data_IF_844854523293
#
_entry.id   IF_844854523293
#
_cell.length_a   1.000
_cell.length_b   1.000
_cell.length_c   1.000
_cell.angle_alpha   90.00
_cell.angle_beta   90.00
_cell.angle_gamma   90.00
#
_symmetry.space_group_name_H-M   'P 1'
#
loop_
_entity.id
_entity.type
_entity.pdbx_description
1 polymer ?
#
# COMPACT_ATOMS: atom_id res chain seq x y z
N UNK A 1 15.83 -1.04 12.64
CA UNK A 1 16.50 -1.35 11.16
C UNK A 1 17.58 -1.73 11.21
N UNK A 2 19.00 -1.77 11.13
CA UNK A 2 19.94 -2.62 10.69
C UNK A 2 19.90 -3.66 11.15
N UNK A 3 19.69 -4.16 12.91
CA UNK A 3 19.73 -5.20 13.15
C UNK A 3 18.78 -6.40 12.38
N UNK A 4 17.63 -5.96 12.02
CA UNK A 4 16.77 -6.78 11.39
C UNK A 4 17.28 -7.04 9.72
N UNK A 5 18.22 -6.32 9.27
CA UNK A 5 18.79 -6.57 7.93
C UNK A 5 20.04 -7.60 8.04
N UNK A 6 20.34 -6.97 9.25
CA UNK A 6 22.09 -8.26 9.75
C UNK A 6 20.76 -9.49 9.68
N UNK A 7 19.76 -10.17 10.85
CA UNK A 7 19.25 -11.29 10.95
C UNK A 7 18.87 -11.96 9.75
N UNK A 8 18.27 -10.68 8.32
CA UNK A 8 17.49 -11.07 7.20
C UNK A 8 18.88 -11.73 6.37
N UNK A 9 19.78 -10.85 6.53
CA UNK A 9 20.74 -11.60 5.39
C UNK A 9 20.72 -13.19 5.89
N UNK A 10 21.38 -13.03 7.03
CA UNK A 10 21.70 -14.49 7.96
C UNK A 10 20.74 -15.23 7.89
N UNK A 11 19.28 -15.66 8.07
CA UNK A 11 18.38 -16.26 7.96
C UNK A 11 18.71 -16.94 6.22
N UNK A 12 18.59 -16.08 5.49
CA UNK A 12 18.96 -16.01 3.99
C UNK A 12 19.61 -17.58 3.65
N UNK A 13 21.14 -17.48 4.36
CA UNK A 13 22.09 -18.31 4.54
C UNK A 13 21.84 -19.41 4.75
N UNK A 14 21.11 -19.90 6.12
CA UNK A 14 21.05 -21.03 6.82
C UNK A 14 20.60 -21.96 5.95
N UNK A 15 19.38 -22.12 5.14
CA UNK A 15 19.14 -23.26 4.07
C UNK A 15 20.18 -23.57 3.53
N UNK A 16 20.73 -22.79 2.62
CA UNK A 16 22.25 -23.56 2.58
C UNK A 16 23.26 -24.56 3.20
N UNK A 17 23.73 -23.88 4.50
CA UNK A 17 24.49 -24.20 5.29
C UNK A 17 23.75 -25.75 5.90
N UNK A 18 22.63 -25.72 6.17
CA UNK A 18 21.48 -27.12 6.93
C UNK A 18 21.49 -27.71 5.71
N UNK A 19 21.33 -27.63 4.39
CA UNK A 19 21.63 -28.76 3.58
C UNK A 19 23.40 -29.01 3.28
N UNK A 20 24.22 -27.73 3.46
CA UNK A 20 25.22 -28.47 3.10
C UNK A 20 25.99 -29.79 4.63
N UNK A 21 25.14 -28.82 5.83
CA UNK A 21 25.51 -29.70 7.11
C UNK A 21 25.20 -31.17 6.96
N UNK A 22 24.17 -31.14 6.30
CA UNK A 22 23.28 -32.59 6.10
C UNK A 22 23.85 -33.39 5.10
N UNK A 23 24.33 -33.21 3.95
CA UNK A 23 25.47 -33.90 2.80
C UNK A 23 26.81 -34.30 3.37
N UNK A 24 26.96 -33.28 4.39
CA UNK A 24 28.35 -33.57 4.74
C UNK A 24 28.35 -34.69 6.44
N UNK A 25 27.22 -35.28 6.75
CA UNK A 25 26.43 -35.95 7.48
C UNK A 25 27.22 -34.87 9.17
N UNK A 26 27.24 -33.89 9.25
CA UNK A 26 27.30 -33.44 10.49
C UNK A 26 25.63 -32.79 10.82
N UNK A 27 25.62 -34.28 11.51
CA UNK A 27 24.07 -33.72 12.23
C UNK A 27 23.53 -32.81 13.11
N UNK A 28 24.68 -32.57 14.38
CA UNK A 28 24.48 -31.74 15.14
C UNK A 28 24.44 -30.25 14.68
N UNK A 29 25.44 -29.90 13.69
CA UNK A 29 25.13 -28.56 13.28
C UNK A 29 24.33 -28.64 12.27
N UNK A 30 24.05 -29.66 11.72
CA UNK A 30 22.61 -29.65 11.44
C UNK A 30 21.65 -28.58 11.99
N UNK A 31 21.15 -29.70 13.31
CA UNK A 31 20.10 -29.63 13.97
C UNK A 31 20.07 -27.88 14.73
N UNK A 32 21.45 -27.31 15.26
CA UNK A 32 21.59 -26.45 15.73
C UNK A 32 21.18 -25.38 14.93
N UNK A 33 21.40 -25.33 13.43
CA UNK A 33 21.64 -24.59 12.75
C UNK A 33 19.85 -24.60 12.08
N UNK A 34 19.04 -25.52 12.00
CA UNK A 34 18.13 -25.47 11.94
C UNK A 34 16.79 -24.80 12.60
N UNK A 35 16.93 -24.94 14.29
CA UNK A 35 17.07 -24.31 15.82
C UNK A 35 17.46 -22.95 15.45
N UNK A 36 18.20 -22.66 15.13
CA UNK A 36 18.65 -21.39 14.88
C UNK A 36 17.86 -20.53 13.51
N UNK A 37 17.72 -21.15 12.41
CA UNK A 37 16.97 -20.56 11.68
C UNK A 37 15.55 -20.58 11.96
N UNK A 38 14.62 -21.48 12.69
CA UNK A 38 13.35 -21.24 13.48
C UNK A 38 13.43 -20.39 14.15
N UNK A 39 14.29 -19.90 14.79
CA UNK A 39 14.41 -18.69 16.00
C UNK A 39 14.40 -16.94 14.91
N UNK A 40 15.12 -17.15 13.96
CA UNK A 40 15.37 -16.31 12.86
C UNK A 40 13.75 -15.96 12.67
N UNK A 41 13.54 -17.09 12.25
CA UNK A 41 12.12 -17.00 11.59
C UNK A 41 10.82 -16.61 11.90
N UNK A 42 10.75 -17.13 13.27
CA UNK A 42 9.79 -16.92 14.18
C UNK A 42 9.58 -15.87 14.17
N UNK A 43 10.77 -14.88 14.86
CA UNK A 43 11.30 -13.23 15.04
C UNK A 43 11.31 -12.83 14.19
N UNK A 44 11.64 -12.61 12.81
CA UNK A 44 11.41 -11.88 11.72
C UNK A 44 9.55 -11.97 11.15
N UNK A 45 9.21 -12.99 11.50
CA UNK A 45 7.73 -13.28 11.40
C UNK A 45 7.05 -12.50 11.89
N UNK A 46 7.09 -12.27 13.08
CA UNK A 46 6.58 -11.22 14.00
C UNK A 46 6.43 -10.27 14.04
N UNK A 47 7.84 -9.54 13.19
CA UNK A 47 8.30 -7.90 13.00
C UNK A 47 7.32 -7.73 11.75
N UNK A 48 7.10 -8.75 10.87
CA UNK A 48 6.42 -8.70 9.73
C UNK A 48 4.83 -8.93 9.69
N UNK A 49 3.86 -9.12 10.51
CA UNK A 49 3.17 -8.88 11.07
C UNK A 49 2.60 -7.94 11.71
N UNK A 50 3.69 -7.30 12.71
CA UNK A 50 3.87 -6.14 13.01
C UNK A 50 3.50 -4.58 12.32
N UNK A 51 4.78 -4.50 11.40
CA UNK A 51 4.83 -4.03 10.09
C UNK A 51 3.23 -3.84 9.46
N UNK A 52 2.96 -4.89 8.42
CA UNK A 52 1.95 -5.49 7.90
C UNK A 52 0.65 -4.91 8.77
N UNK A 53 0.43 -5.23 10.03
CA UNK A 53 -0.71 -4.88 10.81
C UNK A 53 -0.42 -3.04 10.98
N UNK A 54 0.62 -2.68 11.08
CA UNK A 54 0.68 -1.32 11.83
C UNK A 54 0.50 -0.10 10.03
N UNK A 55 0.93 -0.45 9.62
CA UNK A 55 0.49 0.04 7.67
C UNK A 55 -1.29 -0.16 7.53
N UNK A 56 -1.59 -1.39 7.66
CA UNK A 56 -2.76 -1.26 7.33
C UNK A 56 -3.52 -0.77 8.59
N UNK A 57 -3.60 -0.62 9.92
CA UNK A 57 -4.34 0.12 10.64
C UNK A 57 -3.81 1.63 10.25
N UNK A 58 -3.10 2.10 10.40
CA UNK A 58 -2.58 3.47 9.66
C UNK A 58 -4.13 4.06 8.29
N UNK A 59 -3.95 3.24 7.19
CA UNK A 59 -4.70 3.21 6.68
C UNK A 59 -6.02 2.97 6.76
N UNK A 60 -6.42 2.04 7.68
CA UNK A 60 -8.19 2.17 8.34
C UNK A 60 -8.41 3.25 8.90
N UNK A 61 -7.49 3.63 10.15
CA UNK A 61 -8.19 4.49 10.79
C UNK A 61 -8.09 5.74 10.21
N UNK A 62 -7.37 6.42 8.99
CA UNK A 62 -7.55 7.71 8.42
C UNK A 62 -9.14 7.51 7.77
N UNK A 63 -9.00 6.45 7.02
CA UNK A 63 -10.74 6.48 6.75
C UNK A 63 -12.11 6.09 7.56
N UNK A 64 -11.72 5.99 8.58
CA UNK A 64 -12.78 6.22 9.50
C UNK A 64 -12.62 6.98 9.81
N UNK A 65 -11.44 8.06 10.54
CA UNK A 65 -11.50 9.35 10.28
C UNK A 65 -12.55 10.08 9.30
N UNK A 66 -11.78 9.56 8.01
CA UNK A 66 -13.58 10.28 7.17
C UNK A 66 -14.68 10.12 7.15
N UNK A 67 -14.61 9.22 7.41
CA UNK A 67 -16.27 8.55 7.24
C UNK A 67 -16.91 9.08 8.33
N UNK A 68 -16.33 9.52 10.04
CA UNK A 68 -16.62 10.24 11.37
C UNK A 68 -17.00 11.35 10.53
N UNK A 69 -16.37 11.74 9.89
CA UNK A 69 -16.36 13.51 9.07
C UNK A 69 -17.17 13.15 8.36
N UNK A 70 -17.37 12.61 7.26
CA UNK A 70 -18.61 12.90 6.20
C UNK A 70 -19.81 12.38 6.94
N UNK A 71 -20.27 11.60 8.11
CA UNK A 71 -21.66 11.45 8.79
C UNK A 71 -21.84 12.98 9.35
N UNK A 72 -21.04 13.27 9.84
CA UNK A 72 -20.64 14.63 10.77
C UNK A 72 -21.41 15.67 10.13
N UNK A 73 -20.67 15.69 8.42
CA UNK A 73 -20.87 17.32 7.39
C UNK A 73 -22.84 16.51 7.02
N UNK A 74 -22.65 15.22 7.01
CA UNK A 74 -24.35 15.09 6.31
C UNK A 74 -25.15 15.55 7.47
N UNK A 75 -25.23 15.12 8.38
CA UNK A 75 -25.74 15.29 9.48
C UNK A 75 -26.06 16.89 9.85
N UNK A 76 -24.83 17.58 9.45
CA UNK A 76 -24.79 19.12 9.22
C UNK A 76 -25.80 19.39 8.03
N UNK A 77 -25.83 19.29 6.99
CA UNK A 77 -26.49 19.28 6.09
C UNK A 77 -28.04 18.77 6.35
N UNK A 78 -28.32 17.97 7.08
CA UNK A 78 -29.64 17.61 7.23
C UNK A 78 -30.20 18.50 7.64
N UNK A 79 -29.77 19.01 9.08
CA UNK A 79 -29.85 20.61 9.86
C UNK A 79 -30.43 21.55 9.06
N UNK A 80 -29.28 22.01 8.29
CA UNK A 80 -29.51 23.10 7.83
C UNK A 80 -30.63 23.18 6.47
N UNK A 81 -30.59 21.93 6.00
CA UNK A 81 -31.72 21.48 5.38
C UNK A 81 -33.49 21.18 6.15
N UNK A 82 -33.49 21.32 7.06
CA UNK A 82 -34.58 20.88 8.27
C UNK A 82 -34.37 22.91 8.62
N UNK A 83 -34.05 23.63 8.74
CA UNK A 83 -33.64 24.97 8.40
C UNK A 83 -34.21 25.28 7.38
N UNK A 84 -34.24 25.43 6.29
CA UNK A 84 -34.35 25.92 4.92
C UNK A 84 -36.20 25.14 4.68
N UNK A 85 -36.30 24.17 5.67
CA UNK A 85 -37.53 24.06 5.57
C UNK A 85 -38.67 24.32 6.14
N UNK A 86 -38.15 24.89 7.27
CA UNK A 86 -38.96 26.36 8.59
C UNK A 86 -39.36 27.46 7.83
N UNK A 87 -38.29 28.34 6.79
CA UNK A 87 -38.55 29.45 6.49
C UNK A 87 -39.41 29.35 5.47
N UNK A 88 -40.19 29.82 5.56
CA UNK A 88 -41.15 29.85 4.46
C UNK A 88 -40.90 30.34 3.39
N UNK A 89 -41.83 29.67 1.68
CA UNK A 89 -40.96 29.82 0.68
C UNK A 89 -41.38 31.48 0.33
N UNK A 90 -39.75 32.07 0.64
CA UNK A 90 -40.08 33.47 0.49
C UNK A 90 -39.10 33.67 -1.03
N UNK A 91 -39.51 35.13 -1.69
CA UNK A 91 -38.83 35.51 -3.33
C UNK A 91 -37.38 35.36 -3.06
N UNK A 92 -36.75 35.20 -4.44
CA UNK A 92 -35.12 35.40 -3.59
C UNK A 92 -35.09 37.10 -3.80
N UNK A 93 -34.07 37.23 -2.84
CA UNK A 93 -33.58 38.35 -2.35
C UNK A 93 -33.61 39.12 -3.60
N UNK A 94 -33.18 38.99 -4.85
CA UNK A 94 -33.06 40.15 -5.92
C UNK A 94 -34.29 40.65 -6.58
N UNK A 95 -35.66 39.59 -6.35
CA UNK A 95 -36.72 39.74 -6.72
C UNK A 95 -37.24 40.67 -5.66
N UNK A 96 -37.14 40.73 -4.67
CA UNK A 96 -37.54 41.45 -3.06
C UNK A 96 -37.01 43.10 -3.24
N UNK A 97 -36.03 42.81 -3.37
CA UNK A 97 -35.10 43.86 -3.81
C UNK A 97 -35.48 44.78 -4.75
N UNK A 98 -35.92 44.31 -5.96
CA UNK A 98 -36.42 44.97 -7.08
C UNK A 98 -37.68 45.44 -6.74
N UNK A 99 -38.55 44.66 -6.01
CA UNK A 99 -40.00 45.00 -5.19
C UNK A 99 -39.96 46.13 -4.27
N UNK A 100 -39.39 46.28 -3.54
CA UNK A 100 -38.58 47.50 -3.25
C UNK A 100 -38.29 48.46 -3.65
N UNK A 101 -37.70 48.66 -4.80
CA UNK A 101 -37.04 49.74 -5.63
C UNK A 101 -38.10 50.09 -6.31
N UNK A 102 -38.47 49.49 -7.01
CA UNK A 102 -40.08 49.91 -7.50
C UNK A 102 -41.35 50.45 -6.85
N UNK A 103 -41.40 49.91 -5.32
CA UNK A 103 -42.33 50.55 -4.19
C UNK A 103 -41.62 52.35 -4.02
N UNK A 104 -40.31 52.58 -3.45
CA UNK A 104 -39.54 53.63 -3.63
C UNK A 104 -39.94 54.67 -4.66
N UNK A 105 -40.15 54.42 -5.89
CA UNK A 105 -40.30 54.98 -7.11
C UNK A 105 -41.98 55.45 -6.83
N UNK A 106 -42.97 54.55 -6.34
CA UNK A 106 -44.23 55.52 -6.04
C UNK A 106 -44.39 56.80 -5.39
N UNK A 107 -45.49 57.65 -6.35
CA UNK A 107 -45.64 58.98 -5.39
C UNK A 107 -45.59 58.89 -4.18
N UNK A 108 -46.49 57.95 -3.79
CA UNK A 108 -47.08 57.70 -2.54
C UNK A 108 -45.66 57.83 -1.59
N UNK A 109 -44.71 57.48 -2.02
CA UNK A 109 -43.44 57.10 -0.84
C UNK A 109 -42.85 58.47 -0.59
N UNK A 110 -42.92 59.06 -1.87
CA UNK A 110 -42.20 60.89 -1.47
C UNK A 110 -43.56 61.57 -0.68
N UNK A 111 -44.85 61.20 -0.66
CA UNK A 111 -45.78 62.14 -0.18
C UNK A 111 -45.88 61.84 0.74
N UNK A 112 -45.78 60.35 1.80
CA UNK A 112 -45.26 59.95 3.26
C UNK A 112 -43.73 60.36 3.57
N UNK A 113 -43.18 60.99 3.22
CA UNK A 113 -41.86 61.04 3.29
C UNK A 113 -40.69 59.92 3.94
N UNK A 114 -41.21 58.70 2.78
CA UNK A 114 -40.57 57.60 3.31
C UNK A 114 -41.30 56.73 4.65
N UNK A 115 -42.23 56.79 4.54
CA UNK A 115 -43.16 56.42 5.77
C UNK A 115 -43.20 56.99 6.94
N UNK A 116 -42.33 58.33 6.87
CA UNK A 116 -42.48 58.92 8.32
C UNK A 116 -43.56 59.69 8.64
N UNK A 117 -44.45 60.33 7.74
CA UNK A 117 -46.00 60.66 7.77
C UNK A 117 -46.71 60.14 6.90
N UNK A 118 -47.10 59.52 7.73
CA UNK A 118 -48.17 58.67 6.67
C UNK A 118 -49.70 58.90 7.27
N UNK A 119 -50.05 60.69 7.12
CA UNK A 119 -51.67 60.29 7.75
C UNK A 119 -52.86 60.08 6.64
N UNK A 120 -52.65 59.91 5.48
CA UNK A 120 -53.86 59.65 5.00
C UNK A 120 -54.17 57.87 4.92
N UNK A 121 -55.04 57.65 4.65
CA UNK A 121 -55.53 55.73 4.97
C UNK A 121 -54.67 55.31 3.61
N UNK A 122 -54.61 56.04 2.48
CA UNK A 122 -53.80 55.23 1.34
C UNK A 122 -52.59 55.44 1.60
N UNK A 123 -51.49 56.39 1.69
CA UNK A 123 -50.59 56.28 2.67
C UNK A 123 -50.10 55.15 3.81
N UNK A 124 -51.00 55.05 4.65
CA UNK A 124 -50.77 53.70 5.94
C UNK A 124 -50.67 52.63 4.92
N UNK A 125 -51.95 52.21 4.32
CA UNK A 125 -51.61 51.10 3.42
C UNK A 125 -50.76 50.22 2.80
N UNK A 126 -50.24 51.47 1.92
CA UNK A 126 -48.61 51.63 1.02
C UNK A 126 -47.34 51.89 1.82
N UNK A 127 -47.50 52.03 3.37
CA UNK A 127 -46.56 51.84 3.89
C UNK A 127 -46.52 50.64 5.28
N UNK A 128 -47.42 50.17 5.11
CA UNK A 128 -47.85 48.40 5.61
C UNK A 128 -47.55 47.69 4.70
N UNK A 129 -47.86 48.00 3.27
CA UNK A 129 -47.43 46.88 2.20
C UNK A 129 -46.03 46.72 1.87
N UNK A 130 -44.94 48.17 2.48
CA UNK A 130 -43.73 48.08 2.56
C UNK A 130 -43.06 47.68 3.83
N UNK A 131 -43.22 47.79 4.74
CA UNK A 131 -43.31 47.15 5.76
C UNK A 131 -43.09 45.52 5.38
N UNK A 132 -44.11 44.96 5.12
CA UNK A 132 -44.13 43.66 4.55
C UNK A 132 -43.41 43.22 3.71
N UNK A 133 -42.56 44.29 2.38
CA UNK A 133 -41.71 43.47 1.70
C UNK A 133 -40.40 43.86 2.03
N UNK A 134 -40.22 44.71 3.44
CA UNK A 134 -38.99 44.54 4.43
C UNK A 134 -38.63 43.30 5.32
N UNK A 135 -39.88 42.94 5.85
CA UNK A 135 -40.08 41.88 6.37
C UNK A 135 -39.62 40.38 5.98
N UNK A 136 -40.06 40.61 4.05
CA UNK A 136 -40.06 39.61 3.55
C UNK A 136 -38.71 39.79 3.47
N UNK A 137 -38.23 40.92 2.61
CA UNK A 137 -36.43 40.84 2.81
C UNK A 137 -35.78 40.28 3.59
N UNK A 138 -36.22 40.84 4.96
CA UNK A 138 -34.85 39.62 5.86
C UNK A 138 -35.17 38.71 6.11
N UNK A 139 -36.75 38.00 5.47
CA UNK A 139 -36.86 36.73 5.25
C UNK A 139 -35.91 36.02 4.33
N UNK A 140 -36.11 36.64 3.00
CA UNK A 140 -35.43 36.20 1.80
C UNK A 140 -33.53 36.56 2.14
N UNK A 141 -33.10 37.09 3.07
CA UNK A 141 -31.91 37.19 3.37
C UNK A 141 -30.96 36.14 4.39
N UNK A 142 -32.06 35.70 5.29
CA UNK A 142 -31.98 34.24 6.31
C UNK A 142 -31.95 32.78 5.73
N UNK A 143 -32.80 32.76 4.27
CA UNK A 143 -32.43 31.87 3.62
C UNK A 143 -31.24 31.42 2.51
N UNK A 144 -30.70 33.08 1.78
CA UNK A 144 -29.90 32.85 1.13
C UNK A 144 -28.19 32.23 2.12
N UNK A 145 -28.44 33.07 3.77
CA UNK A 145 -27.49 32.44 4.33
C UNK A 145 -27.58 30.98 4.51
N UNK A 146 -28.53 30.29 5.00
CA UNK A 146 -29.21 28.77 4.63
C UNK A 146 -28.46 28.28 3.32
N UNK A 147 -28.99 28.49 2.32
CA UNK A 147 -28.71 28.03 1.06
C UNK A 147 -27.17 28.17 0.50
N UNK A 148 -26.56 29.24 0.71
CA UNK A 148 -24.91 29.12 0.66
C UNK A 148 -24.39 28.27 1.80
N UNK A 149 -24.75 28.50 2.97
CA UNK A 149 -23.99 26.95 4.10
C UNK A 149 -24.33 25.79 3.47
N UNK A 150 -25.72 25.56 2.92
CA UNK A 150 -25.83 23.93 2.20
C UNK A 150 -24.95 24.01 1.06
N UNK A 151 -24.95 24.43 0.56
CA UNK A 151 -23.69 24.44 -1.07
C UNK A 151 -22.18 24.15 -0.51
N UNK A 152 -22.00 24.77 0.78
CA UNK A 152 -20.37 24.80 1.30
C UNK A 152 -20.45 23.00 1.92
N UNK A 153 -21.88 23.13 2.95
CA UNK A 153 -21.34 21.73 3.24
C UNK A 153 -21.76 20.39 2.18
N UNK A 154 -22.60 20.56 0.93
CA UNK A 154 -22.17 19.85 0.10
C UNK A 154 -21.25 19.59 -0.54
N UNK A 155 -20.29 20.81 -0.58
CA UNK A 155 -18.86 20.76 -1.45
C UNK A 155 -17.88 20.29 -0.59
N UNK A 156 -17.62 19.83 0.52
CA UNK A 156 -17.36 19.20 1.46
C UNK A 156 -17.83 17.91 1.52
N UNK A 157 -18.88 17.46 1.79
CA UNK A 157 -19.40 15.81 1.60
C UNK A 157 -18.39 15.61 0.45
N UNK A 158 -18.47 16.39 -1.10
CA UNK A 158 -18.38 15.64 -2.21
C UNK A 158 -16.74 15.58 -1.97
N UNK A 159 -15.76 16.64 -1.04
CA UNK A 159 -14.33 17.08 -1.08
C UNK A 159 -14.35 15.12 -0.32
N UNK A 160 -15.22 15.04 1.04
CA UNK A 160 -14.86 13.15 1.64
C UNK A 160 -14.66 12.37 1.25
N UNK A 161 -16.21 12.36 0.18
CA UNK A 161 -16.15 10.78 -0.89
C UNK A 161 -15.20 11.15 -1.50
N UNK A 162 -14.52 12.01 -2.38
CA UNK A 162 -13.46 12.00 -3.19
C UNK A 162 -12.03 11.40 -2.18
N UNK A 163 -11.97 11.79 -0.89
CA UNK A 163 -10.92 11.36 -0.46
C UNK A 163 -11.00 9.85 -0.05
N UNK A 164 -11.82 9.24 0.15
CA UNK A 164 -12.91 8.27 0.40
C UNK A 164 -13.30 7.87 1.50
N UNK A 165 -13.77 8.37 2.06
CA UNK A 165 -15.15 8.87 2.98
C UNK A 165 -16.41 7.83 2.21
N UNK A 166 -17.11 6.87 3.55
CA UNK A 166 -18.31 5.68 3.01
C UNK A 166 -16.98 4.19 2.09
N UNK A 167 -15.74 4.61 2.02
CA UNK A 167 -15.28 3.20 1.56
C UNK A 167 -14.88 2.89 2.67
N UNK A 168 -15.64 0.96 2.78
CA UNK A 168 -15.20 -0.27 3.61
C UNK A 168 -14.10 -0.09 4.24
N UNK A 169 -13.40 0.56 4.97
CA UNK A 169 -12.08 1.09 6.02
C UNK A 169 -10.87 -0.15 5.20
N UNK A 170 -11.13 -1.15 4.89
CA UNK A 170 -10.53 -2.24 4.23
C UNK A 170 -11.12 -2.73 2.83
N UNK A 171 -11.26 -1.60 1.82
CA UNK A 171 -11.50 -2.48 0.46
C UNK A 171 -11.24 -4.12 -0.09
N UNK A 172 -10.27 -4.37 0.19
CA UNK A 172 -9.71 -6.01 -0.17
C UNK A 172 -10.49 -6.81 0.97
N UNK A 173 -9.88 -6.44 2.23
CA UNK A 173 -10.78 -7.46 3.29
C UNK A 173 -12.38 -7.42 2.97
N UNK A 174 -12.86 -6.30 2.86
CA UNK A 174 -14.53 -6.33 2.38
C UNK A 174 -14.98 -6.68 0.79
N UNK A 175 -14.31 -7.50 -0.22
CA UNK A 175 -14.39 -8.24 -1.09
C UNK A 175 -14.46 -9.59 -0.98
N UNK A 176 -12.94 -9.73 -0.56
CA UNK A 176 -12.74 -11.11 0.36
C UNK A 176 -14.17 -11.60 1.21
N UNK A 177 -14.59 -11.10 2.07
CA UNK A 177 -15.36 -11.15 3.08
C UNK A 177 -16.94 -11.70 2.24
N UNK A 178 -17.17 -11.03 1.35
CA UNK A 178 -18.47 -11.15 0.82
C UNK A 178 -18.30 -12.25 -0.05
N UNK A 179 -17.00 -12.73 -0.81
CA UNK A 179 -16.99 -13.82 -1.51
C UNK A 179 -16.61 -14.87 -0.75
N UNK A 180 -16.51 -14.74 0.17
CA UNK A 180 -15.84 -16.47 1.42
C UNK A 180 -17.17 -16.23 2.08
N UNK A 181 -17.94 -15.54 2.24
CA UNK A 181 -18.97 -15.74 3.56
C UNK A 181 -17.68 -14.81 5.16
N UNK A 182 -17.09 -14.85 5.31
CA UNK A 182 -15.97 -14.95 6.30
C UNK A 182 -16.00 -13.05 6.76
N UNK A 183 -16.08 -12.93 8.22
CA UNK A 183 -16.27 -11.76 8.63
C UNK A 183 -15.18 -10.87 8.48
N UNK A 184 -14.81 -9.59 7.85
CA UNK A 184 -13.97 -9.07 7.72
C UNK A 184 -13.08 -8.65 8.49
N UNK A 185 -12.46 -8.94 9.74
CA UNK A 185 -11.86 -8.90 10.87
C UNK A 185 -10.76 -9.78 10.84
N UNK A 186 -11.61 -11.58 10.35
CA UNK A 186 -11.04 -12.56 9.56
C UNK A 186 -10.12 -12.62 9.05
N UNK A 187 -10.87 -12.20 7.69
CA UNK A 187 -10.30 -12.22 6.43
C UNK A 187 -8.99 -10.99 6.62
N UNK A 188 -9.10 -9.70 7.31
CA UNK A 188 -8.01 -9.30 7.13
C UNK A 188 -6.96 -9.50 7.97
N UNK A 189 -7.11 -9.93 9.21
CA UNK A 189 -5.86 -10.86 9.77
C UNK A 189 -5.47 -12.01 9.12
N UNK A 190 -6.22 -12.99 8.59
CA UNK A 190 -5.53 -13.88 7.17
C UNK A 190 -4.97 -13.51 6.53
N UNK A 191 -5.21 -12.30 5.70
CA UNK A 191 -4.18 -11.17 4.46
C UNK A 191 -3.09 -10.61 5.36
N UNK A 192 -2.68 -9.96 6.70
CA UNK A 192 -1.97 -9.69 7.16
C UNK A 192 -1.02 -10.80 7.20
N UNK A 193 -1.28 -12.15 7.64
CA UNK A 193 -0.58 -13.45 8.22
C UNK A 193 -0.25 -13.68 6.78
N UNK A 194 -0.89 -13.82 5.70
CA UNK A 194 -0.58 -14.25 4.82
C UNK A 194 0.74 -13.38 3.96
N UNK A 195 0.57 -12.26 3.86
CA UNK A 195 1.60 -11.19 3.52
C UNK A 195 2.71 -11.34 4.48
N UNK A 196 2.81 -11.35 5.59
CA UNK A 196 3.87 -11.98 6.66
C UNK A 196 4.93 -13.14 6.27
N UNK A 197 3.83 -14.33 5.80
CA UNK A 197 4.71 -15.61 5.49
C UNK A 197 4.79 -15.66 3.88
N UNK A 198 4.90 -14.55 3.09
CA UNK A 198 5.11 -14.66 1.82
C UNK A 198 6.75 -13.93 1.75
N UNK A 199 6.74 -12.49 2.65
CA UNK A 199 7.44 -11.64 2.58
C UNK A 199 8.92 -13.12 3.04
N UNK A 200 8.37 -13.82 4.86
CA UNK A 200 9.33 -14.45 5.19
C UNK A 200 9.83 -15.83 4.71
N UNK A 201 8.96 -16.25 3.69
CA UNK A 201 8.91 -17.42 2.73
C UNK A 201 10.48 -17.36 1.95
N UNK A 202 9.85 -16.15 1.04
CA UNK A 202 11.04 -15.42 -0.24
C UNK A 202 12.48 -14.98 1.14
N UNK A 203 12.13 -14.32 1.98
CA UNK A 203 13.67 -14.20 2.25
C UNK A 203 14.64 -15.01 2.99
N UNK A 204 13.25 -16.31 3.82
CA UNK A 204 14.10 -17.54 3.86
C UNK A 204 15.09 -17.98 3.31
N UNK A 205 14.10 -18.69 2.03
CA UNK A 205 14.23 -19.33 1.10
C UNK A 205 14.89 -19.22 -0.28
N UNK A 206 14.34 -17.61 -0.56
CA UNK A 206 14.64 -17.24 -2.05
C UNK A 206 15.79 -17.55 -2.51
N UNK A 207 17.10 -17.62 -1.72
CA UNK A 207 18.25 -17.60 -2.30
C UNK A 207 18.48 -19.69 -2.22
N UNK A 208 18.01 -20.03 -1.71
CA UNK A 208 17.88 -21.66 -2.04
C UNK A 208 17.17 -22.20 -2.88
N UNK A 209 15.69 -21.38 -3.27
CA UNK A 209 15.34 -21.73 -4.83
C UNK A 209 16.00 -20.83 -5.88
N UNK A 210 16.48 -20.06 -6.16
CA UNK A 210 17.18 -19.72 -6.37
C UNK A 210 18.62 -20.28 -6.97
N UNK A 211 19.31 -21.31 -5.97
CA UNK A 211 20.49 -21.83 -6.06
C UNK A 211 19.65 -23.41 -6.79
N UNK A 212 18.74 -23.64 -6.86
CA UNK A 212 18.26 -25.10 -7.13
C UNK A 212 18.91 -25.44 -8.83
N UNK A 213 18.45 -24.45 -10.01
CA UNK A 213 18.55 -24.80 -11.15
C UNK A 213 20.52 -24.82 -11.41
N UNK A 214 21.10 -23.83 -10.38
CA UNK A 214 22.71 -24.25 -10.26
C UNK A 214 23.13 -25.44 -10.48
N UNK A 215 22.84 -26.91 -9.37
CA UNK A 215 22.93 -27.80 -8.84
C UNK A 215 22.69 -28.55 -10.21
N UNK A 216 21.53 -28.23 -11.47
CA UNK A 216 21.60 -28.91 -12.20
C UNK A 216 22.06 -28.91 -13.21
N UNK A 217 23.09 -27.65 -13.32
CA UNK A 217 24.23 -27.63 -14.30
C UNK A 217 25.76 -28.04 -14.51
N UNK A 218 25.68 -29.16 -13.72
CA UNK A 218 26.67 -30.58 -13.35
C UNK A 218 26.70 -31.80 -14.36
N UNK A 219 26.65 -31.83 -15.73
CA UNK A 219 27.28 -32.85 -16.00
C UNK A 219 28.21 -32.72 -16.24
N UNK A 220 29.26 -31.58 -16.49
CA UNK A 220 30.17 -30.90 -17.43
C UNK A 220 31.50 -31.07 -17.42
N UNK A 221 31.75 -30.75 -15.24
CA UNK A 221 32.97 -30.14 -14.49
C UNK A 221 33.78 -31.92 -14.17
N UNK A 222 32.30 -32.93 -14.40
CA UNK A 222 33.20 -34.41 -13.64
C UNK A 222 34.07 -35.25 -15.22
N UNK A 223 33.52 -34.66 -16.27
CA UNK A 223 33.19 -35.25 -17.32
C UNK A 223 35.52 -34.70 -17.61
N UNK A 224 35.36 -33.41 -17.44
CA UNK A 224 36.60 -32.85 -17.59
C UNK A 224 37.53 -33.26 -16.69
N UNK A 225 37.48 -33.54 -15.56
CA UNK A 225 38.37 -33.84 -14.66
C UNK A 225 38.89 -35.20 -14.68
N UNK A 226 37.57 -35.84 -15.25
CA UNK A 226 38.13 -37.51 -15.47
C UNK A 226 38.52 -37.61 -16.46
N UNK A 227 38.29 -36.64 -18.22
CA UNK A 227 39.16 -36.85 -19.06
C UNK A 227 40.26 -36.44 -18.84
N UNK A 228 40.46 -35.19 -18.09
CA UNK A 228 42.45 -34.94 -17.63
C UNK A 228 43.71 -36.36 -16.56
N UNK A 229 42.55 -36.55 -15.88
CA UNK A 229 42.69 -37.73 -15.25
C UNK A 229 43.77 -38.83 -15.93
N UNK A 230 42.22 -39.03 -16.93
CA UNK A 230 42.96 -40.15 -17.98
C UNK A 230 44.30 -39.51 -18.86
N UNK A 231 44.04 -38.74 -19.38
CA UNK A 231 45.43 -37.88 -20.33
C UNK A 231 46.42 -38.08 -19.24
N UNK A 232 46.53 -37.84 -18.29
CA UNK A 232 48.29 -37.68 -17.38
C UNK A 232 47.89 -39.18 -17.01
N UNK A 233 47.45 -39.88 -17.03
CA UNK A 233 48.03 -41.66 -16.75
C UNK A 233 48.09 -42.35 -18.02
N UNK A 234 47.96 -41.83 -19.23
CA UNK A 234 48.01 -42.39 -20.58
C UNK A 234 49.33 -41.31 -20.90
N UNK A 235 49.73 -40.40 -20.61
CA UNK A 235 51.38 -39.98 -20.94
C UNK A 235 52.18 -40.31 -19.55
N UNK A 236 52.12 -40.81 -18.46
CA UNK A 236 52.64 -41.72 -17.71
C UNK A 236 53.40 -42.86 -18.40
N UNK A 237 52.58 -43.46 -18.96
CA UNK A 237 52.36 -44.87 -19.32
C UNK A 237 53.51 -45.41 -20.99
N UNK A 238 53.20 -43.54 -21.46
CA UNK A 238 53.73 -43.90 -22.99
C UNK A 238 55.35 -43.23 -22.23
N UNK A 239 55.48 -42.52 -21.01
CA UNK A 239 56.56 -42.28 -20.60
C UNK A 239 57.54 -43.44 -20.40
N UNK A 240 56.75 -44.13 -19.53
CA UNK A 240 57.24 -45.58 -19.03
C UNK A 240 57.96 -46.34 -20.07
N UNK A 241 56.90 -46.28 -21.23
CA UNK A 241 56.97 -47.23 -22.35
C UNK A 241 58.29 -46.81 -23.36
N UNK A 242 58.20 -45.29 -22.98
CA UNK A 242 60.14 -44.70 -23.99
C UNK A 242 61.29 -45.07 -23.01
N UNK A 243 60.94 -45.20 -21.27
CA UNK A 243 62.37 -45.11 -20.76
C UNK A 243 62.82 -46.78 -21.23
N UNK A 244 61.53 -47.79 -21.61
CA UNK A 244 62.19 -49.21 -21.45
C UNK A 244 63.09 -49.56 -22.85
N UNK A 245 62.83 -48.76 -23.73
CA UNK A 245 62.98 -48.69 -25.06
C UNK A 245 64.38 -48.05 -25.49
N UNK A 246 64.67 -47.15 -24.14
CA UNK A 246 65.99 -47.23 -24.37
C UNK A 246 67.46 -48.20 -24.41
N UNK A 247 68.52 -47.97 -25.24
CA UNK A 247 69.30 -49.60 -25.02
C UNK A 247 70.23 -48.79 -24.15
N UNK A 248 70.47 -50.23 -22.98
CA UNK A 248 71.02 -49.94 -21.83
C UNK A 248 72.15 -49.78 -21.67
N UNK A 249 73.17 -50.01 -22.67
CA UNK A 249 74.55 -50.28 -22.51
C UNK A 249 75.35 -49.32 -24.22
N UNK A 250 75.48 -48.20 -24.02
CA UNK A 250 76.81 -48.08 -25.32
C UNK A 250 77.93 -48.14 -24.59
N UNK A 251 78.65 -49.79 -24.88
CA UNK A 251 79.81 -50.15 -24.86
C UNK A 251 80.48 -49.76 -25.90
N UNK A 252 81.93 -49.54 -24.93
CA UNK A 252 83.07 -49.12 -26.49
C UNK A 252 83.58 -50.01 -26.45
N UNK A 253 83.53 -50.43 -27.85
CA UNK A 253 84.76 -51.71 -28.26
C UNK A 253 85.98 -51.62 -28.28
N UNK A 254 86.78 -52.75 -28.35
CA UNK A 254 88.39 -52.88 -27.89
C UNK A 254 89.24 -51.23 -28.96
N UNK A 255 88.18 -51.19 -30.08
CA UNK A 255 89.22 -50.74 -31.15
C UNK A 255 88.72 -49.19 -31.36
N UNK A 256 87.62 -48.69 -30.57
CA UNK A 256 87.42 -47.10 -29.80
C UNK A 256 85.70 -47.12 -30.82
N UNK A 257 85.15 -48.02 -31.66
CA UNK A 257 83.62 -48.16 -31.90
C UNK A 257 82.70 -47.68 -30.48
N UNK A 258 81.97 -46.56 -30.52
CA UNK A 258 80.59 -46.87 -30.02
C UNK A 258 80.11 -48.02 -30.32
N UNK A 259 79.61 -49.18 -29.98
CA UNK A 259 78.58 -50.38 -30.22
C UNK A 259 76.96 -49.99 -29.16
N UNK A 260 75.77 -49.93 -29.93
CA UNK A 260 74.92 -50.15 -29.44
C UNK A 260 74.60 -52.10 -28.89
N UNK A 261 74.51 -51.99 -27.40
CA UNK A 261 74.55 -53.36 -27.17
C UNK A 261 72.35 -53.89 -26.33
#
# INVERSE_FOLDING_TARGET
GAVSITIDIFKAFLPLAIAWAWIERYRLGAVLAALLFSGCLVFSFMSAIGFAAWTRGATVESRAAQTLRYDAAKKELDNVNGELAMVAKVRPTPVVVASLDRAKQDRRWQSSEECKDATTASSRTFCASFADLQVEFAAALERDKFEARSVTVEAEIDALIKSGARLDGDIQAGILSRFSGVGVRRVQKGLILLVALLVEGAAGFGLFFASLPLRGLKPGLDATVERDRSRVLLAKRLAAAKAATRPTRLVRAADGQLMIE
#
